data_IF_425660017165
#
_entry.id   IF_425660017165
#
_cell.length_a   1.000
_cell.length_b   1.000
_cell.length_c   1.000
_cell.angle_alpha   90.00
_cell.angle_beta   90.00
_cell.angle_gamma   90.00
#
_symmetry.space_group_name_H-M   'P 1'
#
loop_
_entity.id
_entity.type
_entity.pdbx_description
1 polymer ?
#
# COMPACT_ATOMS: atom_id res chain seq x y z
N UNK A 1 73.15 -4.54 4.99
CA UNK A 1 73.60 -3.23 5.25
C UNK A 1 72.15 -2.23 5.51
N UNK A 2 72.13 -1.80 6.74
CA UNK A 2 72.08 -0.08 7.10
C UNK A 2 70.70 0.09 6.37
N UNK A 3 69.66 1.09 7.18
CA UNK A 3 69.17 1.47 8.72
C UNK A 3 67.67 1.89 8.71
N UNK A 4 66.80 1.60 9.49
CA UNK A 4 65.98 3.25 10.29
C UNK A 4 65.41 3.65 9.94
N UNK A 5 64.88 4.66 10.09
CA UNK A 5 63.67 5.03 11.33
C UNK A 5 62.45 5.27 11.23
N UNK A 6 61.31 3.86 12.27
CA UNK A 6 61.10 4.69 13.47
C UNK A 6 60.41 6.67 13.68
N UNK A 7 59.81 6.38 13.43
CA UNK A 7 58.36 7.06 14.63
C UNK A 7 57.24 7.72 14.61
N UNK A 8 55.98 7.99 14.96
CA UNK A 8 55.81 7.43 16.90
C UNK A 8 54.05 6.63 17.26
N UNK A 9 53.73 6.39 17.93
CA UNK A 9 52.65 5.49 18.48
C UNK A 9 52.97 5.87 19.72
N UNK A 10 51.43 6.27 20.94
CA UNK A 10 50.66 6.30 22.36
C UNK A 10 49.56 6.76 22.53
N UNK A 11 49.42 6.02 23.27
CA UNK A 11 47.44 5.94 24.06
C UNK A 11 47.79 7.33 25.29
N UNK A 12 46.38 7.38 25.41
CA UNK A 12 46.24 7.83 27.32
C UNK A 12 44.42 6.58 26.86
N UNK A 13 44.40 6.50 28.27
CA UNK A 13 43.08 5.78 29.30
C UNK A 13 43.24 6.11 30.56
N UNK A 14 42.54 5.71 31.04
CA UNK A 14 41.87 5.89 32.13
C UNK A 14 41.15 7.85 32.47
N UNK A 15 39.69 7.39 33.27
CA UNK A 15 39.14 6.41 34.69
C UNK A 15 37.83 7.18 35.05
N UNK A 16 37.62 6.10 35.98
CA UNK A 16 36.38 6.23 36.92
C UNK A 16 34.71 6.49 36.44
N UNK A 17 34.20 4.96 36.52
CA UNK A 17 32.62 5.08 36.94
C UNK A 17 32.64 5.66 39.23
N UNK A 18 31.67 5.94 38.75
CA UNK A 18 30.85 5.49 40.43
C UNK A 18 29.63 6.51 40.92
N UNK A 19 29.15 5.70 41.46
CA UNK A 19 27.54 6.09 41.88
C UNK A 19 25.79 6.55 40.88
N UNK A 20 25.15 5.58 41.44
CA UNK A 20 23.67 5.97 41.73
C UNK A 20 23.05 7.14 42.07
N UNK A 21 21.37 6.45 42.02
CA UNK A 21 20.71 6.95 42.97
C UNK A 21 20.04 8.79 43.00
N UNK A 22 18.96 8.73 42.55
CA UNK A 22 17.51 9.11 42.68
C UNK A 22 17.53 10.24 43.59
N UNK A 23 16.90 11.51 42.95
CA UNK A 23 16.22 12.66 43.43
C UNK A 23 14.06 12.25 42.61
N UNK A 24 13.15 12.62 43.36
CA UNK A 24 12.01 12.41 42.92
C UNK A 24 11.52 13.87 43.70
N UNK A 25 9.96 13.88 43.57
CA UNK A 25 9.48 14.95 44.26
C UNK A 25 9.91 16.77 43.96
N UNK A 26 9.27 17.31 43.45
CA UNK A 26 8.54 18.67 44.37
C UNK A 26 7.36 19.93 43.19
N UNK A 27 7.07 20.48 44.02
CA UNK A 27 5.96 21.31 43.64
C UNK A 27 4.61 20.85 43.24
N UNK A 28 3.41 20.91 44.13
CA UNK A 28 2.20 21.46 43.90
C UNK A 28 1.96 21.84 45.88
N UNK A 29 1.01 22.53 46.30
CA UNK A 29 0.24 23.78 44.68
C UNK A 29 0.56 24.85 45.51
N UNK A 30 -0.20 25.81 45.21
CA UNK A 30 -0.99 27.57 46.04
C UNK A 30 -2.15 27.65 45.14
N UNK A 31 -3.14 28.09 46.29
CA UNK A 31 -4.41 28.51 45.93
C UNK A 31 -4.55 29.61 46.98
N UNK A 32 -5.14 30.46 46.49
CA UNK A 32 -5.34 31.91 46.85
C UNK A 32 -6.39 33.03 46.08
N UNK A 33 -7.46 33.76 46.34
CA UNK A 33 -8.54 33.56 46.92
C UNK A 33 -9.22 35.07 47.24
N UNK A 34 -10.48 35.66 46.67
CA UNK A 34 -11.08 36.77 46.50
C UNK A 34 -12.57 36.24 45.40
N UNK A 35 -13.82 36.34 45.71
CA UNK A 35 -14.40 37.52 46.38
C UNK A 35 -14.99 38.72 45.91
N UNK A 36 -15.84 38.85 45.40
CA UNK A 36 -17.28 38.99 45.76
C UNK A 36 -18.08 38.85 44.21
N UNK A 37 -19.36 38.80 44.24
CA UNK A 37 -20.97 38.95 44.92
C UNK A 37 -22.20 38.69 44.83
N UNK A 38 -23.35 38.93 45.32
CA UNK A 38 -24.75 39.16 44.90
C UNK A 38 -25.13 39.04 43.24
N UNK A 39 -26.10 38.55 42.88
CA UNK A 39 -27.49 37.85 43.92
C UNK A 39 -28.40 36.87 42.80
N UNK A 40 -28.94 36.21 43.64
CA UNK A 40 -30.16 35.29 43.22
C UNK A 40 -30.80 35.27 42.08
N UNK A 41 -30.85 33.64 41.57
CA UNK A 41 -32.32 33.33 40.96
C UNK A 41 -32.30 32.04 39.74
N UNK A 42 -33.29 30.95 40.41
CA UNK A 42 -33.85 30.11 39.33
C UNK A 42 -33.16 28.93 39.20
N UNK A 43 -33.26 27.82 40.17
CA UNK A 43 -33.50 26.40 39.82
C UNK A 43 -33.42 25.45 38.45
N UNK A 44 -32.15 25.07 38.39
CA UNK A 44 -32.47 23.43 38.82
C UNK A 44 -31.14 22.34 38.64
N UNK A 45 -31.86 21.12 38.74
CA UNK A 45 -31.06 19.86 39.23
C UNK A 45 -29.71 19.56 37.95
N UNK A 46 -28.37 19.42 39.04
CA UNK A 46 -27.30 19.04 38.50
C UNK A 46 -26.91 17.91 39.73
N UNK A 47 -27.37 16.38 39.42
CA UNK A 47 -26.79 15.51 40.39
C UNK A 47 -27.19 14.34 39.77
N UNK A 48 -25.71 14.22 38.56
CA UNK A 48 -25.83 12.85 38.11
C UNK A 48 -24.56 12.52 36.76
N UNK A 49 -23.35 13.10 37.72
CA UNK A 49 -21.88 12.81 37.19
C UNK A 49 -21.17 12.44 37.70
N UNK A 50 -20.84 11.20 38.63
CA UNK A 50 -20.13 10.60 39.21
C UNK A 50 -19.92 8.70 39.56
N UNK A 51 -20.37 8.23 38.56
CA UNK A 51 -20.28 6.72 37.91
C UNK A 51 -19.82 6.29 37.36
N UNK A 52 -20.25 6.48 35.97
CA UNK A 52 -19.95 5.94 34.69
C UNK A 52 -18.01 5.97 34.00
N UNK A 53 -16.98 6.04 35.28
CA UNK A 53 -15.57 6.41 34.88
C UNK A 53 -15.10 5.45 35.35
N UNK A 54 -15.08 4.12 35.88
CA UNK A 54 -14.66 3.00 36.82
C UNK A 54 -14.63 1.46 35.60
N UNK A 55 -15.74 1.34 34.80
CA UNK A 55 -16.05 0.32 34.36
C UNK A 55 -14.77 -0.22 32.94
N UNK A 56 -14.50 1.26 32.38
CA UNK A 56 -14.15 1.31 30.61
C UNK A 56 -12.54 0.91 31.24
N UNK A 57 -11.76 1.12 32.15
CA UNK A 57 -10.61 0.77 32.40
C UNK A 57 -10.18 -0.99 32.20
N UNK A 58 -11.20 -1.89 32.66
CA UNK A 58 -10.90 -2.95 32.67
C UNK A 58 -10.95 -3.86 31.81
N UNK A 59 -11.86 -3.39 30.83
CA UNK A 59 -11.86 -4.42 29.39
C UNK A 59 -11.12 -4.28 28.24
N UNK A 60 -10.76 -2.99 28.88
CA UNK A 60 -9.45 -2.98 27.40
C UNK A 60 -7.71 -3.33 27.90
N UNK A 61 -7.46 -3.62 29.15
CA UNK A 61 -6.67 -4.61 29.27
C UNK A 61 -7.16 -5.65 29.26
N UNK A 62 -7.59 -6.22 29.82
CA UNK A 62 -8.14 -7.66 28.68
C UNK A 62 -7.57 -8.37 27.55
N UNK A 63 -8.31 -7.40 26.76
CA UNK A 63 -7.91 -7.42 25.33
C UNK A 63 -6.90 -7.22 25.13
N UNK A 64 -6.07 -5.94 25.42
CA UNK A 64 -4.65 -6.18 25.11
C UNK A 64 -3.51 -7.35 25.68
N UNK A 65 -4.32 -8.24 27.01
CA UNK A 65 -3.96 -9.32 27.72
C UNK A 65 -3.85 -10.56 26.39
N UNK A 66 -4.67 -10.87 25.30
CA UNK A 66 -5.19 -11.76 24.82
C UNK A 66 -4.66 -12.20 23.48
N UNK A 67 -4.30 -10.65 22.53
CA UNK A 67 -3.80 -10.51 21.40
C UNK A 67 -1.83 -10.69 22.06
N UNK A 68 -1.47 -10.29 23.32
CA UNK A 68 -0.32 -10.81 23.75
C UNK A 68 -0.03 -12.25 23.53
N UNK A 69 -0.67 -12.94 24.20
CA UNK A 69 -0.47 -14.46 24.24
C UNK A 69 -0.49 -15.07 23.30
N UNK A 70 -1.23 -14.91 22.20
CA UNK A 70 -1.36 -15.29 20.67
C UNK A 70 0.22 -14.77 20.06
N UNK A 71 0.78 -14.04 20.16
CA UNK A 71 1.74 -13.27 19.59
C UNK A 71 3.01 -14.30 20.10
N UNK A 72 2.99 -14.91 21.08
CA UNK A 72 4.24 -15.53 21.60
C UNK A 72 4.42 -17.01 21.08
N UNK A 73 3.53 -17.52 20.63
CA UNK A 73 3.38 -18.83 20.39
C UNK A 73 3.75 -19.32 18.93
N UNK A 74 3.48 -18.27 17.83
CA UNK A 74 4.36 -18.70 16.48
C UNK A 74 6.09 -18.08 16.47
N UNK A 75 6.61 -17.94 17.53
CA UNK A 75 7.43 -17.20 17.58
C UNK A 75 8.65 -18.30 17.20
N UNK A 76 8.73 -19.77 16.92
CA UNK A 76 9.48 -20.99 17.05
C UNK A 76 9.60 -21.89 15.48
N UNK A 77 8.70 -21.59 14.54
CA UNK A 77 9.26 -21.70 13.33
C UNK A 77 10.31 -21.69 12.86
N UNK A 78 11.11 -22.34 12.52
CA UNK A 78 12.51 -22.09 11.23
C UNK A 78 12.37 -20.70 10.80
N UNK A 79 13.57 -19.92 10.68
CA UNK A 79 13.95 -18.56 9.63
C UNK A 79 14.45 -19.19 8.51
N UNK A 80 13.92 -19.66 7.61
CA UNK A 80 14.33 -19.87 6.22
C UNK A 80 13.45 -18.23 5.82
N UNK A 81 14.05 -17.98 4.31
CA UNK A 81 13.99 -17.17 3.61
C UNK A 81 12.39 -17.02 2.91
N UNK A 82 11.82 -16.23 3.23
CA UNK A 82 10.51 -16.54 2.52
C UNK A 82 10.33 -15.71 1.05
N UNK A 83 11.17 -16.37 0.04
CA UNK A 83 11.01 -16.01 -0.82
C UNK A 83 9.76 -16.27 -2.03
N UNK A 84 9.18 -15.62 -2.62
CA UNK A 84 7.85 -16.06 -3.22
C UNK A 84 8.45 -14.99 -4.82
N UNK A 85 7.67 -15.85 -6.15
CA UNK A 85 7.35 -15.24 -7.25
C UNK A 85 6.73 -14.36 -7.41
N UNK A 86 7.05 -12.90 -8.00
CA UNK A 86 5.86 -11.76 -8.51
C UNK A 86 6.14 -11.98 -9.68
N UNK A 87 5.01 -11.47 -10.60
CA UNK A 87 4.75 -10.80 -11.93
C UNK A 87 3.96 -9.70 -12.58
N UNK A 88 4.78 -9.02 -13.37
CA UNK A 88 3.88 -7.32 -13.44
C UNK A 88 3.54 -7.54 -14.98
N UNK A 89 2.49 -7.48 -15.22
CA UNK A 89 1.71 -7.87 -17.05
C UNK A 89 1.46 -6.65 -17.19
N UNK A 90 2.26 -6.60 -18.49
CA UNK A 90 2.38 -5.01 -19.56
C UNK A 90 1.26 -5.66 -20.61
N UNK A 91 0.13 -5.48 -20.82
CA UNK A 91 -0.39 -6.05 -21.44
C UNK A 91 -1.30 -4.64 -22.45
N UNK A 92 -1.61 -4.92 -23.68
CA UNK A 92 -2.31 -3.84 -24.38
C UNK A 92 -3.47 -3.87 -24.59
N UNK A 93 -3.88 -2.26 -23.87
CA UNK A 93 -5.53 -2.22 -23.57
C UNK A 93 -5.77 -1.42 -25.08
N UNK A 94 -7.26 -2.02 -25.29
CA UNK A 94 -8.23 -1.36 -26.73
C UNK A 94 -9.09 -0.66 -25.94
N UNK A 95 -10.37 -0.76 -26.67
CA UNK A 95 -11.44 -0.17 -26.60
C UNK A 95 -12.65 -1.82 -26.62
N UNK A 96 -12.52 -2.69 -27.28
CA UNK A 96 -12.97 -4.10 -27.21
C UNK A 96 -12.34 -4.27 -25.66
N UNK A 97 -13.95 -4.58 -24.47
CA UNK A 97 -13.82 -4.80 -23.17
C UNK A 97 -13.62 -6.35 -23.33
N UNK A 98 -14.55 -7.09 -24.07
CA UNK A 98 -13.95 -8.59 -24.38
C UNK A 98 -12.44 -8.97 -24.48
N UNK A 99 -12.05 -8.54 -25.77
CA UNK A 99 -10.76 -8.80 -25.69
C UNK A 99 -9.88 -8.08 -24.59
N UNK A 100 -9.66 -7.31 -24.37
CA UNK A 100 -9.24 -6.70 -23.35
C UNK A 100 -9.20 -7.47 -21.88
N UNK A 101 -10.31 -8.17 -21.58
CA UNK A 101 -10.23 -9.33 -20.64
C UNK A 101 -9.83 -10.84 -20.63
N UNK A 102 -9.93 -11.24 -22.21
CA UNK A 102 -9.10 -12.11 -22.68
C UNK A 102 -7.28 -12.08 -22.84
N UNK A 103 -7.12 -11.29 -22.89
CA UNK A 103 -5.40 -10.40 -23.36
C UNK A 103 -5.46 -10.83 -21.65
N UNK A 104 -5.49 -10.27 -20.92
CA UNK A 104 -5.64 -10.22 -19.24
C UNK A 104 -5.44 -11.70 -18.56
N UNK A 105 -6.89 -12.94 -19.16
CA UNK A 105 -6.43 -13.69 -18.62
C UNK A 105 -5.23 -14.74 -18.88
N UNK A 106 -4.96 -14.16 -20.37
CA UNK A 106 -3.61 -15.26 -20.82
C UNK A 106 -2.90 -14.56 -20.16
N UNK A 107 -2.25 -12.99 -19.60
CA UNK A 107 -1.34 -12.49 -18.74
C UNK A 107 -1.10 -13.30 -18.01
N UNK A 108 -2.34 -13.55 -16.95
CA UNK A 108 -2.32 -14.50 -15.29
C UNK A 108 -1.90 -15.87 -15.77
N UNK A 109 -2.78 -16.80 -16.92
CA UNK A 109 -2.27 -17.89 -16.88
C UNK A 109 -0.95 -18.22 -17.25
N UNK A 110 -0.57 -16.95 -17.81
CA UNK A 110 1.01 -17.13 -18.42
C UNK A 110 2.33 -16.60 -17.00
N UNK A 111 1.96 -15.64 -16.34
CA UNK A 111 2.38 -15.70 -15.01
C UNK A 111 2.36 -16.62 -14.19
N UNK A 112 1.38 -17.34 -14.22
CA UNK A 112 1.27 -19.13 -13.51
C UNK A 112 2.21 -19.63 -14.02
N UNK A 113 2.28 -19.90 -15.06
CA UNK A 113 3.08 -20.99 -15.97
C UNK A 113 4.57 -20.75 -15.75
N UNK A 114 5.01 -19.32 -15.32
CA UNK A 114 6.57 -18.81 -15.10
C UNK A 114 6.41 -19.04 -13.83
N UNK A 115 5.77 -19.51 -13.00
CA UNK A 115 6.02 -19.78 -11.62
C UNK A 115 5.44 -18.77 -10.83
N UNK A 116 4.70 -17.70 -11.09
CA UNK A 116 4.51 -16.30 -10.71
C UNK A 116 3.21 -16.85 -9.14
N UNK A 117 3.57 -16.17 -8.11
CA UNK A 117 2.82 -16.66 -6.22
C UNK A 117 1.54 -15.59 -6.58
N UNK A 118 2.41 -14.08 -7.19
CA UNK A 118 1.41 -13.00 -6.83
C UNK A 118 1.41 -12.29 -8.21
N UNK A 119 0.56 -12.29 -8.86
CA UNK A 119 0.51 -11.42 -9.90
C UNK A 119 -0.28 -10.03 -10.20
N UNK A 120 0.14 -8.67 -10.83
CA UNK A 120 0.10 -7.44 -11.07
C UNK A 120 -0.42 -7.06 -12.54
N UNK A 121 -1.97 -7.33 -12.63
CA UNK A 121 -2.68 -6.28 -13.90
C UNK A 121 -2.48 -4.84 -13.69
N UNK A 122 -2.44 -3.83 -15.56
CA UNK A 122 -2.14 -2.81 -15.40
C UNK A 122 -3.18 -1.86 -14.90
N UNK A 123 -2.95 -0.78 -14.86
CA UNK A 123 -4.23 0.64 -14.35
C UNK A 123 -5.54 0.47 -15.55
N UNK A 124 -6.83 0.76 -15.25
CA UNK A 124 -8.07 0.77 -16.24
C UNK A 124 -7.58 -0.43 -17.62
N UNK A 125 -7.57 -1.49 -17.09
CA UNK A 125 -7.04 -2.92 -18.33
C UNK A 125 -8.43 -3.22 -19.02
N UNK A 126 -9.82 -3.06 -18.46
CA UNK A 126 -11.00 -2.96 -19.31
C UNK A 126 -11.46 -2.84 -20.17
N UNK A 127 -10.59 -1.04 -20.41
CA UNK A 127 -11.15 0.15 -21.56
C UNK A 127 -10.10 0.99 -22.10
N UNK A 128 -10.66 2.45 -22.18
CA UNK A 128 -9.88 3.46 -22.67
C UNK A 128 -9.42 4.29 -21.48
N UNK A 129 -8.28 4.50 -21.24
CA UNK A 129 -8.39 5.43 -20.09
C UNK A 129 -8.59 6.99 -20.70
N UNK A 130 -9.37 7.32 -20.53
CA UNK A 130 -10.04 8.43 -20.57
C UNK A 130 -11.82 8.97 -19.89
N UNK A 131 -12.50 10.17 -19.75
CA UNK A 131 -12.94 10.37 -18.44
C UNK A 131 -14.05 10.45 -19.49
N UNK A 132 -14.64 10.02 -20.92
CA UNK A 132 -15.69 9.82 -21.57
C UNK A 132 -15.93 8.32 -21.20
N UNK A 133 -15.19 7.69 -21.33
CA UNK A 133 -15.31 6.07 -21.24
C UNK A 133 -15.57 5.59 -20.09
N UNK A 134 -15.11 6.00 -18.80
CA UNK A 134 -15.23 5.67 -17.39
C UNK A 134 -16.47 4.97 -17.21
N UNK A 135 -17.45 5.69 -17.33
CA UNK A 135 -18.91 5.31 -17.10
C UNK A 135 -19.93 4.29 -17.94
N UNK A 136 -19.03 4.56 -19.19
CA UNK A 136 -19.55 3.50 -20.25
C UNK A 136 -18.98 2.32 -20.02
N UNK A 137 -17.59 1.96 -19.67
CA UNK A 137 -16.82 0.63 -19.30
C UNK A 137 -16.74 0.31 -17.76
N UNK A 138 -17.85 1.33 -16.45
CA UNK A 138 -18.07 0.83 -15.49
C UNK A 138 -18.93 -0.50 -15.34
N UNK A 139 -18.39 -1.62 -14.09
CA UNK A 139 -18.86 -2.53 -13.96
C UNK A 139 -19.30 -2.70 -12.22
N UNK A 140 -20.31 -3.02 -12.12
CA UNK A 140 -20.42 -3.09 -10.39
C UNK A 140 -19.71 -4.06 -9.37
N UNK A 141 -18.93 -3.43 -8.87
CA UNK A 141 -17.68 -4.60 -8.24
C UNK A 141 -18.59 -5.11 -7.04
N UNK A 142 -18.46 -6.01 -6.64
CA UNK A 142 -18.49 -6.95 -4.99
C UNK A 142 -17.70 -6.66 -4.67
N UNK A 143 -18.12 -5.97 -3.12
CA UNK A 143 -17.34 -5.69 -1.89
C UNK A 143 -16.85 -7.05 -1.48
N UNK A 144 -15.60 -7.31 -0.89
CA UNK A 144 -14.82 -8.02 -0.06
C UNK A 144 -15.75 -9.03 0.76
N UNK A 145 -15.63 -10.11 0.62
CA UNK A 145 -16.32 -11.14 1.17
C UNK A 145 -15.68 -11.81 2.35
N UNK A 146 -16.53 -11.74 3.91
CA UNK A 146 -15.45 -12.44 4.95
C UNK A 146 -14.75 -13.85 4.46
N UNK A 147 -15.03 -14.41 5.87
CA UNK A 147 -14.57 -15.93 6.05
C UNK A 147 -15.46 -16.76 5.74
N UNK A 148 -16.40 -16.29 5.32
CA UNK A 148 -17.58 -16.76 4.93
C UNK A 148 -17.88 -17.72 3.89
N UNK A 149 -17.59 -19.20 3.63
CA UNK A 149 -17.35 -20.48 3.01
C UNK A 149 -18.26 -20.37 1.52
N UNK A 150 -18.97 -19.84 1.27
CA UNK A 150 -19.96 -20.18 -0.07
C UNK A 150 -19.49 -18.21 -0.41
N UNK A 151 -18.62 -18.19 -0.47
CA UNK A 151 -18.34 -16.72 -1.69
C UNK A 151 -18.97 -16.74 -2.82
N UNK A 152 -20.20 -16.10 -3.03
CA UNK A 152 -21.02 -16.05 -4.53
C UNK A 152 -19.87 -15.15 -5.23
N UNK A 153 -19.63 -16.22 -6.26
CA UNK A 153 -19.18 -15.74 -7.90
C UNK A 153 -19.61 -14.23 -8.23
N UNK A 154 -18.72 -13.45 -8.83
CA UNK A 154 -19.44 -12.31 -9.64
C UNK A 154 -19.71 -12.80 -10.87
N UNK A 155 -21.13 -11.52 -11.26
CA UNK A 155 -21.97 -12.12 -11.95
C UNK A 155 -21.07 -12.06 -13.64
N UNK A 156 -20.68 -13.07 -14.49
CA UNK A 156 -20.24 -12.40 -15.97
C UNK A 156 -20.84 -12.22 -16.87
N UNK A 157 -22.50 -11.43 -16.51
CA UNK A 157 -22.74 -10.80 -17.57
C UNK A 157 -23.08 -9.09 -17.34
N UNK A 158 -22.64 -9.04 -15.90
CA UNK A 158 -22.48 -7.62 -14.99
C UNK A 158 -21.45 -7.14 -14.63
N UNK A 159 -20.52 -8.11 -14.59
CA UNK A 159 -19.18 -7.91 -13.71
C UNK A 159 -18.08 -8.85 -14.03
N UNK A 160 -17.97 -8.69 -15.73
CA UNK A 160 -17.27 -9.68 -16.35
C UNK A 160 -15.45 -9.93 -16.27
N UNK A 161 -15.12 -8.51 -16.01
CA UNK A 161 -13.80 -8.39 -15.19
C UNK A 161 -13.82 -9.12 -14.18
N UNK A 162 -14.33 -8.59 -13.12
CA UNK A 162 -13.99 -9.43 -11.56
C UNK A 162 -14.28 -10.54 -12.04
N UNK A 163 -15.64 -11.03 -12.62
CA UNK A 163 -15.57 -12.56 -12.61
C UNK A 163 -14.79 -13.61 -13.46
N UNK A 164 -14.02 -12.74 -14.41
CA UNK A 164 -12.49 -13.44 -15.18
C UNK A 164 -11.25 -13.36 -14.02
N UNK A 165 -11.39 -12.27 -13.09
CA UNK A 165 -10.26 -12.22 -12.18
C UNK A 165 -10.57 -13.11 -11.04
N UNK A 166 -11.70 -13.80 -10.75
CA UNK A 166 -11.91 -14.24 -9.21
C UNK A 166 -11.86 -15.97 -10.25
N UNK A 167 -12.39 -15.99 -11.58
CA UNK A 167 -11.89 -17.60 -11.95
C UNK A 167 -10.29 -17.72 -12.09
N UNK A 168 -9.73 -16.59 -12.95
CA UNK A 168 -8.48 -16.94 -13.17
C UNK A 168 -7.00 -17.03 -11.65
N UNK A 169 -7.65 -16.44 -10.80
CA UNK A 169 -6.85 -16.61 -9.41
C UNK A 169 -7.50 -17.73 -8.85
N UNK A 170 -8.40 -18.49 -8.93
CA UNK A 170 -8.82 -19.96 -8.36
C UNK A 170 -8.19 -20.78 -9.24
N UNK A 171 -8.16 -20.77 -10.80
CA UNK A 171 -7.59 -21.69 -11.35
C UNK A 171 -5.99 -22.00 -11.55
N UNK A 172 -5.82 -20.97 -11.59
CA UNK A 172 -3.85 -20.62 -11.15
C UNK A 172 -3.79 -20.27 -9.94
N UNK A 173 -4.55 -20.44 -9.36
CA UNK A 173 -3.96 -20.58 -7.32
C UNK A 173 -3.19 -19.33 -6.99
N UNK A 174 -3.04 -18.30 -7.57
CA UNK A 174 -2.26 -17.35 -7.29
C UNK A 174 -3.14 -15.95 -6.72
N UNK A 175 -2.33 -15.16 -6.04
CA UNK A 175 -2.96 -13.95 -5.74
C UNK A 175 -2.64 -13.09 -6.75
N UNK A 176 -3.77 -12.36 -7.25
CA UNK A 176 -4.08 -11.42 -7.90
C UNK A 176 -4.49 -10.00 -7.41
N UNK A 177 -3.29 -9.27 -7.92
CA UNK A 177 -3.48 -7.36 -7.75
C UNK A 177 -4.47 -7.43 -8.90
N UNK A 178 -5.42 -7.10 -9.31
CA UNK A 178 -5.98 -7.20 -10.34
C UNK A 178 -6.16 -6.23 -11.04
N UNK A 179 -4.99 -5.09 -11.35
CA UNK A 179 -5.21 -4.06 -11.96
C UNK A 179 -6.21 -3.15 -11.47
N UNK A 180 -6.27 -2.19 -12.36
CA UNK A 180 -7.73 -2.01 -12.11
C UNK A 180 -8.74 -1.61 -13.31
N UNK A 181 -10.20 -1.32 -12.86
CA UNK A 181 -11.34 -1.03 -13.76
C UNK A 181 -12.13 -0.06 -13.22
N UNK A 182 -12.86 0.54 -14.20
CA UNK A 182 -14.14 1.45 -13.86
C UNK A 182 -15.18 0.73 -12.74
N UNK A 183 -15.22 1.18 -11.81
CA UNK A 183 -16.07 0.71 -10.88
C UNK A 183 -17.87 1.65 -10.82
N UNK A 184 -18.73 0.71 -10.83
CA UNK A 184 -20.37 1.36 -10.97
C UNK A 184 -20.47 1.53 -9.47
N UNK A 185 -20.40 2.67 -8.93
CA UNK A 185 -20.61 2.59 -7.13
C UNK A 185 -22.19 2.37 -6.85
N UNK A 186 -22.14 1.63 -6.01
CA UNK A 186 -23.63 1.60 -5.08
C UNK A 186 -24.54 2.79 -4.58
N UNK A 187 -23.67 4.34 -4.69
CA UNK A 187 -23.68 5.26 -3.97
C UNK A 187 -24.71 6.24 -5.86
N UNK A 188 -23.86 5.57 -6.69
CA UNK A 188 -24.34 6.16 -8.39
C UNK A 188 -22.87 6.62 -8.49
N UNK A 189 -21.95 6.96 -7.82
CA UNK A 189 -20.41 7.24 -8.12
C UNK A 189 -19.81 6.14 -9.31
N UNK A 190 -18.77 6.70 -9.85
CA UNK A 190 -17.85 5.62 -10.29
C UNK A 190 -16.35 5.74 -9.89
N UNK A 191 -15.71 5.17 -9.91
CA UNK A 191 -14.31 4.70 -9.09
C UNK A 191 -13.33 4.10 -10.12
N UNK A 192 -12.20 4.42 -9.85
CA UNK A 192 -11.04 3.78 -10.19
C UNK A 192 -10.42 2.43 -9.28
N UNK A 193 -11.12 1.77 -10.07
CA UNK A 193 -10.87 0.45 -8.62
C UNK A 193 -9.89 -1.29 -9.28
N UNK A 194 -9.02 -1.37 -7.86
CA UNK A 194 -8.56 -2.23 -8.02
C UNK A 194 -9.27 -3.37 -7.37
N UNK A 195 -8.85 -4.68 -7.75
CA UNK A 195 -9.27 -6.02 -6.91
C UNK A 195 -8.69 -6.41 -6.42
N UNK A 196 -8.07 -7.29 -5.82
CA UNK A 196 -7.16 -8.10 -4.78
C UNK A 196 -7.95 -9.30 -4.77
N UNK A 197 -7.46 -10.32 -5.39
CA UNK A 197 -8.19 -11.63 -5.34
C UNK A 197 -6.85 -12.89 -4.77
N UNK A 198 -7.59 -13.73 -3.73
CA UNK A 198 -6.56 -14.65 -3.11
C UNK A 198 -7.08 -15.98 -4.52
N UNK A 199 -5.51 -16.94 -3.97
CA UNK A 199 -6.14 -18.26 -4.56
C UNK A 199 -7.07 -19.22 -4.19
N UNK A 200 -7.87 -18.62 -3.62
CA UNK A 200 -9.68 -19.48 -3.58
C UNK A 200 -10.47 -18.71 -5.28
N UNK A 201 -10.15 -17.39 -5.67
CA UNK A 201 -11.27 -16.99 -6.39
C UNK A 201 -11.51 -15.61 -5.49
N UNK A 202 -11.59 -15.81 -3.99
CA UNK A 202 -12.86 -14.73 -3.18
C UNK A 202 -12.03 -13.63 -3.51
N UNK A 203 -12.69 -12.53 -3.67
CA UNK A 203 -12.22 -11.17 -3.45
C UNK A 203 -11.48 -10.75 -1.76
N UNK A 204 -10.26 -10.44 -1.72
CA UNK A 204 -9.92 -10.51 -0.35
C UNK A 204 -9.67 -8.72 0.32
N UNK A 205 -9.41 -7.88 -0.75
CA UNK A 205 -9.58 -6.59 -0.99
C UNK A 205 -10.43 -5.66 -2.15
N UNK A 206 -10.90 -4.27 -1.89
CA UNK A 206 -10.77 -3.46 -2.84
C UNK A 206 -10.43 -2.36 -2.81
N UNK A 207 -9.72 -1.83 -3.70
CA UNK A 207 -8.75 -0.44 -3.75
C UNK A 207 -9.63 0.38 -4.73
N UNK A 208 -10.27 1.59 -4.01
CA UNK A 208 -10.73 2.62 -5.14
C UNK A 208 -9.58 3.68 -4.82
N UNK A 209 -8.81 3.83 -6.14
CA UNK A 209 -8.08 5.02 -6.16
C UNK A 209 -8.20 6.78 -5.36
N UNK A 210 -7.48 6.30 -4.30
CA UNK A 210 -7.44 7.63 -3.32
C UNK A 210 -7.46 9.00 -3.81
N UNK A 211 -6.19 9.13 -5.02
CA UNK A 211 -5.69 10.57 -5.38
C UNK A 211 -6.06 10.51 -6.81
N UNK A 212 -6.89 11.19 -6.88
CA UNK A 212 -7.60 11.21 -8.63
C UNK A 212 -6.58 12.29 -9.13
N UNK A 213 -6.50 11.58 -10.84
CA UNK A 213 -5.60 12.35 -11.41
C UNK A 213 -5.76 13.66 -11.96
N UNK A 214 -5.86 14.68 -11.49
CA UNK A 214 -6.30 16.11 -11.60
C UNK A 214 -4.98 17.11 -12.37
N UNK A 215 -5.01 17.17 -12.93
CA UNK A 215 -3.10 17.84 -13.41
C UNK A 215 -3.55 18.84 -14.79
N UNK A 216 -2.50 19.82 -14.44
CA UNK A 216 -2.64 20.60 -15.90
C UNK A 216 -1.13 21.40 -15.83
N UNK A 217 -0.55 20.56 -17.12
CA UNK A 217 1.38 20.62 -17.49
C UNK A 217 0.97 21.74 -18.67
N UNK A 218 1.35 22.76 -18.63
CA UNK A 218 1.60 23.80 -19.94
C UNK A 218 1.99 23.66 -20.97
N UNK A 219 1.70 23.24 -22.11
CA UNK A 219 2.49 22.21 -23.50
C UNK A 219 2.50 20.68 -23.16
N UNK A 220 2.25 19.85 -21.97
CA UNK A 220 2.32 18.96 -21.82
C UNK A 220 1.16 18.14 -21.72
N UNK A 221 0.43 17.82 -20.69
CA UNK A 221 -0.85 17.25 -20.66
C UNK A 221 -1.63 17.67 -19.46
N UNK A 222 -3.28 17.67 -19.92
CA UNK A 222 -4.53 18.13 -19.14
C UNK A 222 -4.96 16.83 -19.28
N UNK A 223 -5.08 16.44 -17.47
CA UNK A 223 -6.14 15.29 -17.49
C UNK A 223 -6.99 15.83 -16.19
N UNK A 224 -7.94 15.03 -15.94
CA UNK A 224 -8.83 15.87 -14.44
C UNK A 224 -9.49 14.40 -14.49
N UNK A 225 -9.33 13.24 -13.76
CA UNK A 225 -9.95 12.11 -13.34
C UNK A 225 -11.59 12.46 -12.52
N UNK A 226 -11.18 13.73 -11.55
CA UNK A 226 -12.25 14.39 -10.51
C UNK A 226 -14.10 15.14 -11.35
N UNK A 227 -13.52 15.01 -13.00
CA UNK A 227 -14.71 15.54 -13.95
C UNK A 227 -15.72 14.00 -13.84
N UNK A 228 -15.28 13.05 -13.65
CA UNK A 228 -16.43 11.69 -13.53
C UNK A 228 -15.88 10.83 -12.39
N UNK A 229 -14.79 10.49 -12.39
CA UNK A 229 -14.54 9.51 -10.81
C UNK A 229 -14.65 10.34 -9.40
N UNK A 230 -15.14 9.43 -8.64
CA UNK A 230 -15.38 9.71 -7.11
C UNK A 230 -14.00 8.88 -6.81
N UNK A 231 -12.89 9.94 -5.31
CA UNK A 231 -11.97 9.12 -5.02
C UNK A 231 -12.81 8.16 -3.70
N UNK A 232 -11.21 7.26 -3.46
CA UNK A 232 -11.57 6.79 -2.62
C UNK A 232 -11.40 6.64 -1.06
N UNK A 233 -11.85 6.39 0.04
CA UNK A 233 -11.57 6.72 1.25
C UNK A 233 -11.02 5.97 2.31
N UNK A 234 -10.44 4.59 1.73
CA UNK A 234 -9.48 3.95 2.56
C UNK A 234 -7.86 3.20 2.13
N UNK A 235 -7.05 3.02 3.10
CA UNK A 235 -5.78 2.72 3.04
C UNK A 235 -5.76 1.15 2.67
N UNK A 236 -5.37 0.46 1.03
CA UNK A 236 -5.67 -1.01 1.22
C UNK A 236 -4.53 -2.16 1.32
N UNK A 237 -4.61 -2.92 2.29
CA UNK A 237 -3.19 -3.63 2.45
C UNK A 237 -4.01 -4.91 2.72
N UNK A 238 -3.67 -6.54 2.33
CA UNK A 238 -3.86 -7.67 2.39
C UNK A 238 -2.93 -8.55 2.72
N UNK A 239 -3.11 -9.34 3.88
CA UNK A 239 -2.02 -10.37 4.37
C UNK A 239 -2.28 -11.42 3.58
N UNK A 240 -1.42 -12.04 3.42
CA UNK A 240 -1.14 -13.15 2.41
C UNK A 240 -0.50 -14.51 3.04
N UNK A 241 0.13 -15.30 2.78
CA UNK A 241 1.05 -16.31 2.99
C UNK A 241 2.27 -15.93 3.15
N UNK A 242 2.63 -14.84 2.12
CA UNK A 242 4.11 -14.03 2.01
C UNK A 242 4.33 -13.13 2.95
N UNK A 243 3.46 -12.35 3.11
CA UNK A 243 3.10 -10.77 4.35
C UNK A 243 2.25 -9.92 3.54
N UNK A 244 2.39 -8.95 4.55
CA UNK A 244 1.43 -7.91 4.15
C UNK A 244 1.94 -7.46 2.49
N UNK A 245 0.59 -6.88 1.60
CA UNK A 245 1.44 -6.64 0.46
C UNK A 245 0.04 -5.21 0.60
N UNK A 246 0.74 -4.35 0.39
CA UNK A 246 -0.01 -2.57 0.07
C UNK A 246 -0.35 -2.19 -1.17
N UNK A 247 -1.73 -1.89 -1.65
CA UNK A 247 -1.83 -1.59 -2.98
C UNK A 247 -2.69 0.21 -2.89
N UNK A 248 -2.12 0.72 -4.06
CA UNK A 248 -2.32 1.69 -4.42
C UNK A 248 -2.53 1.92 -6.20
N UNK A 249 -3.30 2.93 -6.74
CA UNK A 249 -3.37 3.29 -7.71
C UNK A 249 -2.67 4.60 -8.85
N UNK A 250 -1.35 4.39 -9.47
CA UNK A 250 -1.45 5.21 -10.17
C UNK A 250 -0.74 6.79 -10.10
N UNK A 251 -1.53 7.61 -9.49
CA UNK A 251 -1.38 8.72 -8.59
C UNK A 251 -1.21 8.68 -7.44
N UNK A 252 -1.62 8.11 -6.92
CA UNK A 252 -1.52 7.52 -5.47
C UNK A 252 0.00 6.86 -4.89
N UNK A 253 1.09 6.69 -5.78
CA UNK A 253 1.98 6.69 -5.94
C UNK A 253 3.07 8.14 -6.07
N UNK A 254 2.52 8.95 -6.30
CA UNK A 254 2.89 10.63 -5.67
C UNK A 254 2.74 11.09 -4.36
N UNK A 255 1.89 10.32 -3.35
CA UNK A 255 1.91 10.29 -2.09
C UNK A 255 2.46 9.55 -0.99
N UNK A 256 3.66 10.11 -0.80
CA UNK A 256 5.05 9.16 -0.10
C UNK A 256 4.05 8.55 1.73
N UNK A 257 2.80 9.84 1.44
CA UNK A 257 2.68 9.12 3.03
C UNK A 257 1.39 7.84 2.76
N UNK A 258 0.59 7.40 1.79
CA UNK A 258 -0.01 6.19 1.91
C UNK A 258 1.05 5.12 1.83
N UNK A 259 2.31 5.52 1.04
CA UNK A 259 3.36 4.36 1.23
C UNK A 259 3.72 4.03 2.58
N UNK A 260 4.16 5.27 3.41
CA UNK A 260 4.65 5.04 4.68
C UNK A 260 2.93 4.54 5.50
N UNK A 261 2.52 4.88 5.32
CA UNK A 261 0.74 4.15 5.85
C UNK A 261 0.94 2.98 5.84
N UNK A 262 0.96 2.35 4.68
CA UNK A 262 1.08 0.38 3.92
C UNK A 262 2.30 0.05 4.85
N UNK A 263 3.82 0.40 5.28
CA UNK A 263 4.83 -0.12 5.70
C UNK A 263 4.41 0.14 7.01
N UNK A 264 3.93 0.90 7.47
CA UNK A 264 3.19 1.10 9.07
C UNK A 264 2.14 -0.16 9.42
N UNK A 265 1.52 -0.46 8.73
CA UNK A 265 0.43 -1.74 8.69
C UNK A 265 1.43 -2.89 8.50
N UNK A 266 2.62 -3.15 7.93
CA UNK A 266 3.36 -3.96 7.55
C UNK A 266 3.79 -4.30 6.29
N UNK A 267 3.46 -4.16 5.32
CA UNK A 267 4.16 -4.20 3.86
C UNK A 267 5.22 -4.22 3.42
N UNK A 268 5.81 -5.79 2.98
CA UNK A 268 6.42 -6.51 2.61
C UNK A 268 6.64 -5.53 0.94
N UNK A 269 5.59 -5.62 0.14
CA UNK A 269 5.41 -5.57 -1.51
C UNK A 269 4.68 -4.44 -1.05
N UNK A 270 4.80 -3.41 -2.01
CA UNK A 270 3.22 -2.20 -2.52
C UNK A 270 3.71 -2.46 -3.97
N UNK A 271 2.31 -2.85 -4.37
CA UNK A 271 1.90 -2.78 -5.73
C UNK A 271 1.01 -1.56 -6.46
N UNK A 272 1.51 -1.12 -7.26
CA UNK A 272 1.11 0.20 -8.02
C UNK A 272 0.37 -0.34 -9.68
N UNK A 273 -0.20 -0.97 -10.01
CA UNK A 273 -1.06 -0.86 -11.17
C UNK A 273 -1.10 0.97 -11.79
N UNK A 274 -0.92 1.56 -13.04
CA UNK A 274 -0.76 2.49 -13.44
C UNK A 274 -0.04 2.81 -14.74
N UNK A 275 -1.23 3.98 -15.30
CA UNK A 275 -0.80 4.21 -16.51
C UNK A 275 -0.46 5.73 -16.69
N UNK A 276 1.22 6.08 -16.46
CA UNK A 276 1.97 7.36 -16.69
C UNK A 276 1.61 7.47 -18.08
N UNK A 277 1.74 8.91 -18.65
CA UNK A 277 2.00 9.43 -20.03
C UNK A 277 3.04 10.10 -20.25
N UNK A 278 3.11 9.87 -21.69
CA UNK A 278 4.33 10.22 -22.28
C UNK A 278 5.16 11.76 -21.75
N UNK A 279 4.73 13.02 -21.13
CA UNK A 279 5.21 13.84 -20.53
C UNK A 279 5.43 13.12 -18.60
N UNK A 280 4.91 12.52 -18.50
CA UNK A 280 5.17 12.55 -16.76
C UNK A 280 6.13 10.98 -16.52
N UNK A 281 5.69 10.22 -17.30
CA UNK A 281 6.45 8.80 -17.72
C UNK A 281 8.20 8.68 -17.33
N UNK A 282 8.67 9.41 -18.10
CA UNK A 282 10.36 9.88 -18.69
C UNK A 282 10.64 10.72 -17.09
N UNK A 283 10.25 11.51 -17.05
CA UNK A 283 10.46 12.43 -15.66
C UNK A 283 10.35 12.05 -14.30
N UNK A 284 9.30 11.19 -14.07
CA UNK A 284 8.69 10.55 -12.74
C UNK A 284 8.38 9.10 -12.36
N UNK A 285 8.35 8.41 -13.44
CA UNK A 285 7.98 6.98 -13.24
C UNK A 285 8.90 6.51 -12.84
N UNK A 286 10.42 6.42 -12.91
CA UNK A 286 11.42 5.45 -12.35
C UNK A 286 11.91 6.06 -10.70
N UNK A 287 11.86 7.36 -10.64
CA UNK A 287 11.90 8.19 -9.74
C UNK A 287 11.19 7.39 -8.83
N UNK A 288 9.82 7.52 -8.90
CA UNK A 288 8.70 7.22 -7.90
C UNK A 288 8.72 6.35 -7.51
N UNK A 289 8.88 4.78 -8.31
CA UNK A 289 8.75 3.76 -7.84
C UNK A 289 10.36 3.34 -6.74
N UNK A 290 11.21 3.92 -7.40
CA UNK A 290 12.53 3.93 -6.25
C UNK A 290 12.24 4.37 -5.33
N UNK A 291 12.12 5.48 -5.08
CA UNK A 291 11.64 6.49 -4.21
C UNK A 291 10.99 5.91 -2.66
N UNK A 292 9.49 5.12 -3.35
CA UNK A 292 8.64 4.09 -2.22
C UNK A 292 8.91 3.27 -2.20
N UNK A 293 10.11 2.30 -2.89
CA UNK A 293 10.83 1.48 -2.32
C UNK A 293 11.74 1.58 -1.32
N UNK A 294 12.83 2.72 -1.81
CA UNK A 294 13.56 2.48 -0.14
C UNK A 294 13.16 3.66 0.71
N UNK A 295 12.62 4.86 0.56
CA UNK A 295 11.71 5.19 1.83
C UNK A 295 11.36 4.53 2.65
N UNK A 296 10.81 3.37 2.25
CA UNK A 296 9.77 2.95 3.17
C UNK A 296 10.57 1.03 3.31
N UNK A 297 11.48 0.72 2.44
CA UNK A 297 12.62 -0.55 2.50
C UNK A 297 11.43 -1.29 2.33
N UNK A 298 10.22 -1.17 1.07
CA UNK A 298 9.66 -2.84 0.86
C UNK A 298 10.05 -2.70 -0.80
N UNK A 299 9.50 -3.78 -1.51
CA UNK A 299 9.95 -3.97 -2.91
C UNK A 299 8.50 -3.56 -3.34
N UNK A 300 8.85 -2.82 -4.39
CA UNK A 300 7.92 -2.10 -5.40
C UNK A 300 7.46 -2.77 -6.65
N UNK A 301 6.44 -3.14 -7.02
CA UNK A 301 6.02 -3.98 -8.51
C UNK A 301 4.91 -2.71 -8.59
N UNK A 302 5.46 -2.37 -10.38
CA UNK A 302 4.52 -1.44 -11.23
C UNK A 302 4.17 -2.07 -12.42
N UNK A 303 2.65 -1.82 -12.65
CA UNK A 303 2.14 -2.91 -13.60
C UNK A 303 1.68 -1.69 -14.54
N UNK A 304 2.17 -1.39 -16.05
CA UNK A 304 1.55 -0.17 -16.63
C UNK A 304 0.53 -0.93 -17.82
N UNK A 305 0.15 -0.16 -18.75
CA UNK A 305 -1.04 -0.75 -20.04
C UNK A 305 0.74 -0.50 -21.42
N UNK A 306 0.41 -1.47 -21.94
CA UNK A 306 1.68 -1.67 -23.37
C UNK A 306 0.91 -0.31 -23.79
N UNK A 307 1.98 0.36 -24.83
CA UNK A 307 1.68 1.84 -25.83
C UNK A 307 0.90 1.28 -26.41
N UNK A 308 -0.62 1.47 -26.70
CA UNK A 308 -1.07 1.84 -27.83
C UNK A 308 -1.33 2.59 -28.84
N UNK A 309 -1.10 2.52 -30.33
CA UNK A 309 -0.92 3.83 -30.96
C UNK A 309 -2.40 4.72 -31.04
N UNK A 310 -3.51 4.10 -31.19
CA UNK A 310 -5.07 4.31 -31.61
C UNK A 310 -5.37 3.91 -30.30
N UNK A 311 -4.84 4.79 -28.87
CA UNK A 311 -4.89 5.30 -27.66
C UNK A 311 -5.07 6.83 -27.83
N UNK A 312 -6.22 7.59 -27.48
CA UNK A 312 -6.28 8.95 -27.07
C UNK A 312 -5.05 9.42 -25.97
N UNK A 313 -4.64 8.03 -25.09
CA UNK A 313 -3.55 8.57 -23.92
C UNK A 313 -3.15 6.93 -24.35
N UNK A 314 -1.85 7.91 -24.52
CA UNK A 314 -0.41 7.26 -24.49
C UNK A 314 0.07 6.65 -23.58
N UNK A 315 0.02 5.91 -23.50
CA UNK A 315 0.44 5.72 -21.72
C UNK A 315 2.16 5.49 -22.11
N UNK A 316 3.16 5.03 -21.13
CA UNK A 316 4.51 5.21 -20.94
C UNK A 316 4.93 4.00 -21.28
N UNK A 317 4.04 2.60 -21.07
CA UNK A 317 4.97 0.63 -20.37
C UNK A 317 5.72 1.37 -19.23
N UNK A 318 6.82 0.23 -19.69
CA UNK A 318 7.99 0.70 -18.42
C UNK A 318 7.11 -0.05 -16.66
N UNK A 319 6.45 -1.35 -17.19
CA UNK A 319 6.23 -1.97 -15.62
C UNK A 319 7.52 -2.40 -15.10
N UNK A 320 7.75 -2.39 -13.99
CA UNK A 320 8.71 -2.53 -13.01
C UNK A 320 8.65 -2.74 -11.64
N UNK A 321 10.00 -3.77 -11.45
CA UNK A 321 10.28 -4.07 -9.76
C UNK A 321 11.56 -3.68 -9.50
N UNK A 322 11.72 -3.38 -8.42
CA UNK A 322 12.16 -2.68 -7.61
C UNK A 322 12.36 -2.81 -6.18
N UNK A 323 13.64 -3.41 -5.70
CA UNK A 323 14.37 -3.80 -4.53
C UNK A 323 14.14 -3.15 -3.42
N UNK A 324 14.01 -3.48 -1.85
CA UNK A 324 13.99 -2.50 -0.46
C UNK A 324 15.06 -1.43 -0.68
N UNK A 325 16.14 -1.58 -0.93
CA UNK A 325 17.53 -0.98 -1.77
C UNK A 325 17.07 0.65 -2.48
N UNK A 326 16.09 0.63 -3.34
CA UNK A 326 15.96 1.58 -4.33
C UNK A 326 16.20 1.29 -5.83
N UNK A 327 16.81 -0.49 -5.85
CA UNK A 327 17.60 -0.78 -7.17
C UNK A 327 16.38 -1.56 -8.13
N UNK A 328 16.59 -0.81 -9.33
CA UNK A 328 15.53 -1.85 -10.55
C UNK A 328 16.06 -3.38 -10.59
N UNK A 329 15.25 -4.19 -10.18
CA UNK A 329 15.80 -5.55 -10.58
C UNK A 329 15.07 -5.81 -11.75
N UNK A 330 14.32 -5.57 -12.73
CA UNK A 330 13.78 -5.75 -13.84
C UNK A 330 12.63 -4.26 -14.41
N UNK A 331 12.99 -4.42 -15.09
CA UNK A 331 11.64 -3.38 -16.28
C UNK A 331 11.39 -3.25 -17.48
N UNK A 332 10.46 -3.28 -18.32
CA UNK A 332 10.31 -3.60 -19.32
C UNK A 332 10.15 -2.39 -20.36
N UNK A 333 10.20 -2.48 -21.56
CA UNK A 333 10.28 -1.08 -22.41
C UNK A 333 8.81 -0.61 -22.90
N UNK A 334 7.73 -0.43 -23.75
CA UNK A 334 6.64 -0.05 -23.95
C UNK A 334 6.00 -1.03 -24.56
N UNK A 335 6.43 -2.35 -25.52
CA UNK A 335 5.79 -3.01 -26.00
C UNK A 335 4.52 -3.93 -25.04
N UNK A 336 4.17 -5.03 -25.57
CA UNK A 336 3.50 -5.75 -24.54
C UNK A 336 4.68 -6.61 -23.80
N UNK A 337 4.30 -6.88 -22.73
CA UNK A 337 5.69 -7.86 -22.29
C UNK A 337 5.16 -8.39 -20.76
N UNK A 338 6.18 -9.39 -20.14
CA UNK A 338 6.11 -9.72 -18.65
C UNK A 338 6.93 -9.56 -18.08
N UNK A 339 7.17 -9.22 -17.01
CA UNK A 339 8.03 -8.92 -15.90
C UNK A 339 7.68 -10.62 -14.96
N UNK A 340 8.93 -11.32 -14.52
CA UNK A 340 8.34 -12.21 -13.48
C UNK A 340 10.29 -12.18 -12.89
N UNK A 341 10.15 -11.94 -11.29
CA UNK A 341 10.55 -11.52 -10.50
C UNK A 341 10.99 -12.40 -8.93
N UNK A 342 11.74 -12.52 -8.47
CA UNK A 342 11.66 -13.30 -7.07
C UNK A 342 11.81 -12.09 -5.85
N UNK A 343 10.66 -12.24 -4.80
CA UNK A 343 11.05 -11.16 -3.87
C UNK A 343 11.73 -12.50 -2.48
N UNK A 344 12.80 -11.61 -1.57
CA UNK A 344 12.87 -12.17 -1.05
C UNK A 344 12.41 -11.17 0.54
N UNK A 345 11.72 -11.93 1.18
CA UNK A 345 11.23 -10.98 2.73
C UNK A 345 12.39 -11.44 4.00
N UNK A 346 13.26 -11.73 3.70
CA UNK A 346 14.80 -11.47 4.18
C UNK A 346 15.54 -10.66 3.65
N UNK A 347 16.00 -9.92 2.18
CA UNK A 347 15.81 -9.45 1.91
C UNK A 347 15.46 -7.68 2.49
N UNK A 348 13.70 -7.62 2.72
CA UNK A 348 13.32 -6.81 3.17
C UNK A 348 13.75 -6.75 5.39
N UNK A 349 13.95 -7.47 5.78
CA UNK A 349 14.11 -7.60 6.88
C UNK A 349 15.84 -6.97 7.23
N UNK A 350 16.54 -7.58 6.40
CA UNK A 350 17.60 -7.34 6.50
C UNK A 350 18.34 -5.81 5.84
N UNK A 351 17.12 -5.08 5.31
CA UNK A 351 17.42 -3.87 4.62
C UNK A 351 16.69 -2.75 6.12
N UNK A 352 16.19 -3.32 6.51
CA UNK A 352 15.07 -2.76 7.36
C UNK A 352 15.90 -2.65 8.88
N UNK A 353 16.97 -4.09 9.40
CA UNK A 353 17.47 -3.55 10.37
C UNK A 353 18.83 -3.11 9.86
N UNK A 354 19.77 -2.84 9.03
CA UNK A 354 20.89 -2.58 8.33
C UNK A 354 20.60 -0.93 8.50
N UNK A 355 19.81 -0.34 7.99
CA UNK A 355 18.98 1.31 7.82
C UNK A 355 17.91 1.48 8.57
N UNK A 356 17.54 1.26 10.12
CA UNK A 356 16.47 1.39 10.80
C UNK A 356 15.73 2.97 10.85
N UNK A 357 15.14 3.24 9.27
CA UNK A 357 14.53 4.22 9.51
C UNK A 357 13.53 4.66 10.03
N UNK A 358 12.43 3.29 9.97
CA UNK A 358 11.61 3.31 10.95
C UNK A 358 11.61 3.71 12.28
N UNK A 359 12.62 3.29 12.90
CA UNK A 359 12.86 3.47 14.43
C UNK A 359 13.78 4.91 14.62
N UNK A 360 13.95 5.44 13.71
CA UNK A 360 14.73 6.62 13.63
C UNK A 360 14.06 7.85 13.41
N UNK A 361 12.70 7.78 12.97
CA UNK A 361 11.36 8.60 12.96
C UNK A 361 11.18 9.79 14.28
N UNK A 362 11.16 11.09 14.22
CA UNK A 362 10.85 11.98 15.56
C UNK A 362 9.65 12.30 15.58
N UNK A 363 8.81 11.37 16.84
CA UNK A 363 7.64 11.33 17.04
C UNK A 363 7.28 12.52 17.83
N UNK A 364 8.82 13.35 18.24
CA UNK A 364 8.61 14.24 19.35
C UNK A 364 8.50 15.90 18.49
N UNK A 365 9.08 15.77 17.42
CA UNK A 365 8.95 16.50 16.50
C UNK A 365 7.88 17.02 15.27
N UNK A 366 7.61 15.63 14.44
CA UNK A 366 6.63 15.51 13.75
C UNK A 366 5.99 14.22 13.73
N UNK A 367 4.39 14.48 13.71
CA UNK A 367 3.97 13.12 13.56
C UNK A 367 2.89 13.25 12.34
N UNK A 368 2.45 12.22 11.56
CA UNK A 368 1.92 11.70 10.62
C UNK A 368 0.74 10.89 11.62
N UNK A 369 -0.46 12.09 11.57
CA UNK A 369 -1.64 11.60 11.99
C UNK A 369 -2.65 10.78 11.31
N UNK A 370 -2.66 9.68 11.19
CA UNK A 370 -3.62 8.58 10.01
C UNK A 370 -5.23 8.94 10.46
N UNK A 371 -6.41 8.59 9.58
CA UNK A 371 -7.67 8.49 11.15
C UNK A 371 -7.80 7.55 11.82
#
# INVERSE_FOLDING_TARGET
>A
MFLAAARRASPILLSLAVKTSTIAAFYSPKLANARTNTAAGATRTAYAACSISRNISLLSRRLISMSASRASEGAAGGAGSRQFVVAACQILCGSDKLVNIATAESAVREAAAAGAQVVVLPECWNGPYDTASFPVYAEPVPDPQGDETTAEMPSAEQSPSAAMLCRAAAENKVWLVGGSVPEAGKDGGVYNTCIIVEPSGRIAAKHRKVHLFDIDVPGGITFKESDTLSPGDSITTVETPFGTIGVGICYDMRFPELSMAMRAAGSVLLCFPGAFNMTTGPAHWELLQRARALDNQCYVVTASPARNPDSKYQAWGHSSIVDPWGTIVATTEHEEAMLVAEVDVGRVAEVRTSIPVSLQKRPDLYRLELP
#
